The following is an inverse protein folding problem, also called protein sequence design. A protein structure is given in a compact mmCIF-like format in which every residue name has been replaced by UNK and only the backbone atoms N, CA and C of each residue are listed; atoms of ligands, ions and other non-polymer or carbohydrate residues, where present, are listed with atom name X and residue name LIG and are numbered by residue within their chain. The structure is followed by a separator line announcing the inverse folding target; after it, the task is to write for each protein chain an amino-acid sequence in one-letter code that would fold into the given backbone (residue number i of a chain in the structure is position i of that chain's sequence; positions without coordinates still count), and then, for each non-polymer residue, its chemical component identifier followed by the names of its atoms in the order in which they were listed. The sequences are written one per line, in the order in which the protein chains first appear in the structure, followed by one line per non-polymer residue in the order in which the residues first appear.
data_IF_283076104703
#
_entry.id   IF_283076104703
#
_cell.length_a   1.000
_cell.length_b   1.000
_cell.length_c   1.000
_cell.angle_alpha   90.00
_cell.angle_beta   90.00
_cell.angle_gamma   90.00
#
_symmetry.space_group_name_H-M   'P 1'
#
loop_
_entity.id
_entity.type
_entity.pdbx_description
1 polymer ?
#
# COMPACT_ATOMS: atom_id res chain seq x y z
N UNK A 1 59.14 -38.98 10.80
CA UNK A 1 58.24 -38.04 11.70
C UNK A 1 57.84 -36.67 11.41
N UNK A 2 56.71 -37.00 10.48
CA UNK A 2 56.25 -35.42 9.80
C UNK A 2 54.63 -35.21 10.94
N UNK A 3 55.18 -33.99 11.71
CA UNK A 3 54.16 -33.64 12.63
C UNK A 3 53.64 -32.30 11.56
N UNK A 4 52.19 -32.56 11.33
CA UNK A 4 51.31 -31.85 10.79
C UNK A 4 50.81 -30.60 11.49
N UNK A 5 50.77 -29.15 11.27
CA UNK A 5 50.58 -28.34 11.87
C UNK A 5 48.62 -28.10 11.87
N UNK A 6 47.99 -28.34 13.06
CA UNK A 6 46.90 -28.02 13.31
C UNK A 6 46.62 -26.60 12.49
N UNK A 7 45.51 -26.85 11.91
CA UNK A 7 44.79 -25.69 11.18
C UNK A 7 44.03 -25.11 12.32
N UNK A 8 43.81 -23.87 13.12
CA UNK A 8 43.14 -23.16 13.95
C UNK A 8 42.55 -22.79 13.43
N UNK A 9 41.05 -23.41 13.38
CA UNK A 9 39.43 -22.77 12.78
C UNK A 9 39.79 -21.72 14.05
N UNK A 10 39.73 -20.06 13.22
CA UNK A 10 39.22 -18.79 13.61
C UNK A 10 37.81 -19.07 13.20
N UNK A 11 37.29 -19.48 14.78
CA UNK A 11 35.73 -19.16 14.95
C UNK A 11 35.90 -17.51 15.09
N UNK A 12 35.19 -17.16 13.60
CA UNK A 12 34.95 -15.59 13.77
C UNK A 12 33.34 -15.61 14.73
N UNK A 13 33.84 -15.42 15.79
CA UNK A 13 32.81 -14.68 16.85
C UNK A 13 32.21 -13.57 15.86
N UNK A 14 30.88 -13.37 16.60
CA UNK A 14 30.02 -12.62 15.27
C UNK A 14 30.47 -11.25 16.31
N UNK A 15 31.23 -10.38 15.88
CA UNK A 15 31.96 -9.07 16.18
C UNK A 15 30.38 -8.48 16.28
N UNK A 16 29.77 -8.18 17.82
CA UNK A 16 28.76 -7.24 18.11
C UNK A 16 29.70 -5.70 18.10
N UNK A 17 29.50 -4.48 17.13
CA UNK A 17 29.50 -3.68 17.34
C UNK A 17 28.31 -2.78 17.22
N UNK A 18 28.37 -1.32 18.13
CA UNK A 18 27.54 -0.32 18.48
C UNK A 18 28.22 0.83 18.97
N UNK A 19 27.65 1.88 18.05
CA UNK A 19 28.00 2.90 18.32
C UNK A 19 26.52 4.00 18.81
N UNK A 20 27.09 4.45 20.30
CA UNK A 20 25.93 5.31 20.40
C UNK A 20 26.08 6.76 20.54
N UNK A 21 25.09 7.46 20.44
CA UNK A 21 25.00 8.90 19.67
C UNK A 21 24.35 9.52 21.67
N UNK A 22 25.40 10.72 22.20
CA UNK A 22 25.41 12.03 22.95
C UNK A 22 23.89 11.78 23.76
N UNK A 23 22.44 11.66 22.73
CA UNK A 23 21.14 11.40 23.06
C UNK A 23 20.91 10.12 23.15
N UNK A 24 21.41 9.18 23.43
CA UNK A 24 21.07 7.54 23.57
C UNK A 24 20.39 6.76 22.80
N UNK A 25 20.55 7.11 21.36
CA UNK A 25 19.96 6.58 19.73
C UNK A 25 21.51 5.54 19.71
N UNK A 26 21.52 4.36 19.35
CA UNK A 26 22.76 3.25 19.38
C UNK A 26 22.04 2.82 18.02
N UNK A 27 23.56 2.34 17.39
CA UNK A 27 23.45 1.25 15.73
C UNK A 27 23.97 0.16 16.46
N UNK A 28 23.54 -0.95 16.11
CA UNK A 28 24.24 -2.45 15.97
C UNK A 28 24.38 -2.87 15.22
N UNK A 29 25.07 -3.83 15.03
CA UNK A 29 25.83 -4.69 13.46
C UNK A 29 25.76 -5.90 14.57
N UNK A 30 25.08 -7.35 14.54
CA UNK A 30 24.89 -8.24 14.58
C UNK A 30 24.68 -9.06 13.95
N UNK A 31 26.27 -9.81 13.38
CA UNK A 31 26.14 -10.69 12.25
C UNK A 31 25.94 -9.64 11.19
N UNK A 32 24.80 -10.36 10.22
CA UNK A 32 24.38 -9.51 8.77
C UNK A 32 23.25 -9.05 9.14
N UNK A 33 22.92 -8.69 10.53
CA UNK A 33 21.81 -7.11 10.68
C UNK A 33 22.19 -6.24 11.39
N UNK A 34 21.87 -5.29 10.61
CA UNK A 34 21.72 -3.86 11.36
C UNK A 34 20.70 -3.12 11.57
N UNK A 35 20.93 -2.64 12.81
CA UNK A 35 19.90 -2.28 13.60
C UNK A 35 20.02 -0.86 14.26
N UNK A 36 19.17 -0.15 14.08
CA UNK A 36 19.23 1.54 14.40
C UNK A 36 18.19 1.85 15.64
N UNK A 37 18.17 1.76 17.53
CA UNK A 37 17.34 2.04 17.88
C UNK A 37 17.34 3.41 18.77
N UNK A 38 15.98 4.00 18.93
CA UNK A 38 15.92 5.45 19.56
C UNK A 38 16.54 4.89 20.92
N UNK A 39 16.73 6.19 21.30
CA UNK A 39 17.26 6.29 23.24
C UNK A 39 16.84 5.27 23.87
N UNK A 40 14.90 4.94 24.48
CA UNK A 40 14.44 4.22 25.12
C UNK A 40 14.35 2.84 24.25
N UNK A 41 15.44 2.69 22.94
CA UNK A 41 15.62 1.25 23.24
C UNK A 41 14.31 0.65 21.87
N UNK A 42 13.76 1.28 21.49
CA UNK A 42 12.38 1.26 20.60
C UNK A 42 13.41 0.87 18.65
N UNK A 43 13.36 0.16 18.48
CA UNK A 43 13.75 -0.14 17.27
C UNK A 43 13.41 0.65 15.98
N UNK A 44 14.06 1.65 15.30
CA UNK A 44 13.76 2.46 14.23
C UNK A 44 13.73 1.79 12.61
N UNK A 45 14.99 1.59 12.72
CA UNK A 45 15.07 0.97 11.28
C UNK A 45 15.76 -0.36 12.06
N UNK A 46 15.81 -1.79 10.99
CA UNK A 46 16.59 -2.87 10.68
C UNK A 46 16.55 -2.85 9.46
N UNK A 47 18.00 -3.48 8.94
CA UNK A 47 18.29 -4.13 7.76
C UNK A 47 19.16 -5.65 7.84
N UNK A 48 18.65 -6.39 7.31
CA UNK A 48 18.69 -8.23 7.37
C UNK A 48 19.46 -8.66 5.94
N UNK A 49 20.57 -8.74 6.42
CA UNK A 49 21.32 -8.91 5.23
C UNK A 49 21.30 -10.59 4.00
N UNK A 50 20.88 -11.39 5.21
CA UNK A 50 20.49 -12.64 4.53
C UNK A 50 19.28 -12.93 4.50
N UNK A 51 18.10 -12.52 4.94
CA UNK A 51 16.47 -12.24 4.37
C UNK A 51 17.03 -11.47 3.09
N UNK A 52 17.46 -9.99 2.95
CA UNK A 52 17.59 -8.56 2.16
C UNK A 52 16.20 -7.87 2.93
N UNK A 53 15.61 -8.53 4.09
CA UNK A 53 14.69 -7.74 4.34
C UNK A 53 14.96 -5.73 5.43
N UNK A 54 14.05 -4.93 4.91
CA UNK A 54 14.37 -3.47 5.65
C UNK A 54 13.04 -3.45 6.36
N UNK A 55 13.12 -3.02 7.68
CA UNK A 55 11.66 -3.01 8.12
C UNK A 55 12.28 -1.35 9.22
N UNK A 56 11.26 -0.73 9.10
CA UNK A 56 11.16 0.58 9.40
C UNK A 56 9.94 1.00 10.33
N UNK A 57 10.29 1.65 11.42
CA UNK A 57 9.06 1.49 12.79
C UNK A 57 9.30 2.94 13.16
N UNK A 58 8.16 3.42 13.31
CA UNK A 58 8.10 4.76 14.64
C UNK A 58 7.29 4.52 15.54
N UNK A 59 6.75 5.03 16.84
CA UNK A 59 6.50 4.89 17.49
C UNK A 59 4.94 6.38 17.05
N UNK A 60 5.46 7.20 16.00
CA UNK A 60 4.18 8.69 15.93
C UNK A 60 4.35 8.20 14.61
N UNK A 61 5.28 8.33 13.81
CA UNK A 61 5.24 8.80 12.54
C UNK A 61 6.40 8.28 11.84
N UNK A 62 6.36 7.58 10.23
CA UNK A 62 7.30 8.03 9.29
C UNK A 62 6.98 8.73 8.17
N UNK A 63 7.97 9.65 7.77
CA UNK A 63 7.59 10.28 6.76
C UNK A 63 8.55 10.23 5.80
N UNK A 64 7.98 9.82 4.21
CA UNK A 64 8.68 9.57 3.21
C UNK A 64 8.32 11.06 1.93
N UNK A 65 9.42 11.78 1.67
CA UNK A 65 9.23 12.62 0.90
C UNK A 65 10.12 12.81 0.19
N UNK A 66 9.99 13.02 -1.21
CA UNK A 66 10.95 13.80 -2.15
C UNK A 66 10.23 14.80 -2.97
N UNK A 67 10.48 16.04 -2.59
CA UNK A 67 10.10 17.04 -2.82
C UNK A 67 9.82 17.80 -3.99
N UNK A 68 10.99 17.30 -4.98
CA UNK A 68 11.00 17.65 -6.18
C UNK A 68 11.56 16.28 -7.32
N UNK A 69 11.26 15.31 -6.74
CA UNK A 69 11.55 13.99 -7.52
C UNK A 69 10.31 12.72 -7.26
N UNK A 70 10.95 11.53 -7.25
CA UNK A 70 9.80 10.42 -7.84
C UNK A 70 10.07 9.48 -5.76
N UNK A 71 8.85 9.32 -5.69
CA UNK A 71 8.61 7.90 -4.90
C UNK A 71 8.17 6.91 -5.23
N UNK A 72 8.97 5.64 -5.89
CA UNK A 72 8.47 4.37 -6.67
C UNK A 72 8.68 3.39 -5.92
N UNK A 73 7.44 2.77 -5.77
CA UNK A 73 7.28 1.27 -4.80
C UNK A 73 7.24 0.09 -5.91
N UNK A 74 7.94 -1.03 -6.39
CA UNK A 74 7.66 -1.44 -6.94
C UNK A 74 7.88 -2.94 -6.08
N UNK A 75 6.64 -3.83 -6.25
CA UNK A 75 7.21 -5.24 -5.83
C UNK A 75 5.80 -6.12 -6.19
N UNK A 76 6.49 -7.43 -6.15
CA UNK A 76 5.26 -8.35 -5.96
C UNK A 76 3.96 -7.96 -5.67
N UNK A 77 4.27 -7.60 -4.24
CA UNK A 77 2.85 -7.49 -2.99
C UNK A 77 2.79 -6.19 -2.33
N UNK A 78 2.01 -5.45 -2.26
CA UNK A 78 1.81 -4.28 -1.72
C UNK A 78 0.73 -4.29 -1.08
N UNK A 79 1.08 -4.06 0.52
CA UNK A 79 -0.30 -4.52 1.36
C UNK A 79 -0.48 -3.28 2.31
N UNK A 80 -1.09 -2.34 2.60
CA UNK A 80 -1.52 -1.48 3.05
C UNK A 80 -2.26 -1.03 4.23
N UNK A 81 -2.43 -1.20 5.66
CA UNK A 81 -3.51 -1.76 6.63
C UNK A 81 -3.26 -0.35 7.16
N UNK A 82 -4.18 0.57 7.29
CA UNK A 82 -4.47 1.72 8.05
C UNK A 82 -5.70 2.07 8.15
N UNK A 83 -5.92 2.34 9.50
CA UNK A 83 -7.59 3.22 10.09
C UNK A 83 -7.77 4.00 9.27
N UNK A 84 -7.41 5.26 8.81
CA UNK A 84 -7.34 6.02 7.88
C UNK A 84 -6.73 5.96 6.91
N UNK A 85 -6.97 6.28 5.61
CA UNK A 85 -6.10 6.51 4.47
C UNK A 85 -6.24 7.92 3.94
N UNK A 86 -5.61 8.20 3.02
CA UNK A 86 -6.02 10.16 2.47
C UNK A 86 -4.93 10.18 1.31
N UNK A 87 -5.84 10.25 0.30
CA UNK A 87 -4.75 10.31 -0.92
C UNK A 87 -5.36 11.72 -1.71
N UNK A 88 -4.49 12.70 -1.86
CA UNK A 88 -4.58 14.20 -2.34
C UNK A 88 -3.61 14.03 -3.56
N UNK A 89 -4.32 14.40 -4.81
CA UNK A 89 -3.62 14.03 -6.06
C UNK A 89 -3.79 14.80 -6.92
N UNK A 90 -3.30 15.51 -7.99
CA UNK A 90 -3.76 16.32 -9.12
C UNK A 90 -3.87 15.54 -10.28
N UNK A 91 -3.45 14.05 -10.05
CA UNK A 91 -3.91 13.00 -11.03
C UNK A 91 -3.99 11.78 -10.26
N UNK A 92 -4.93 10.48 -10.80
CA UNK A 92 -4.74 9.75 -10.53
C UNK A 92 -5.10 8.24 -11.08
N UNK A 93 -3.83 7.89 -11.70
CA UNK A 93 -4.50 6.83 -12.79
C UNK A 93 -4.15 5.16 -12.20
N UNK A 94 -5.12 4.22 -12.22
CA UNK A 94 -5.13 3.14 -11.54
C UNK A 94 -5.62 1.80 -12.81
N UNK A 95 -4.11 1.29 -13.32
CA UNK A 95 -4.41 -0.07 -13.96
C UNK A 95 -4.04 -1.09 -13.36
N UNK A 96 -5.16 -1.70 -13.49
CA UNK A 96 -5.01 -3.16 -12.97
C UNK A 96 -6.09 -4.22 -13.72
N UNK A 97 -5.66 -5.58 -13.49
CA UNK A 97 -6.75 -6.69 -14.43
C UNK A 97 -7.89 -6.86 -13.07
N UNK A 98 -8.00 -6.48 -12.59
CA UNK A 98 -9.35 -6.69 -11.49
C UNK A 98 -9.15 -5.69 -10.16
N UNK A 99 -10.37 -4.99 -9.97
CA UNK A 99 -10.00 -4.46 -8.74
C UNK A 99 -11.60 -4.78 -7.83
N UNK A 100 -11.38 -4.52 -6.51
CA UNK A 100 -12.69 -5.34 -5.96
C UNK A 100 -11.95 -3.95 -5.02
N UNK A 101 -13.56 -3.52 -4.50
CA UNK A 101 -13.87 -2.74 -3.45
C UNK A 101 -14.75 -3.14 -2.69
N UNK A 102 -14.98 -3.24 -1.28
CA UNK A 102 -15.72 -3.74 -0.26
C UNK A 102 -16.10 -2.29 0.78
N UNK A 103 -17.05 -1.96 0.68
CA UNK A 103 -17.24 -0.52 1.42
C UNK A 103 -18.30 -0.40 2.46
N UNK A 104 -18.73 0.08 3.49
CA UNK A 104 -20.14 0.33 4.27
C UNK A 104 -20.60 1.29 3.36
N UNK A 105 -19.91 2.60 3.00
CA UNK A 105 -20.48 3.83 2.19
C UNK A 105 -19.57 4.03 1.08
N UNK A 106 -19.65 4.72 -0.06
CA UNK A 106 -19.33 5.00 -1.46
C UNK A 106 -20.11 6.76 -1.54
N UNK A 107 -19.10 7.43 -1.42
CA UNK A 107 -19.52 9.32 -1.69
C UNK A 107 -18.45 9.17 -2.45
N UNK A 108 -19.13 9.86 -3.84
CA UNK A 108 -18.37 9.89 -5.23
C UNK A 108 -18.87 11.39 -5.83
N UNK A 109 -18.13 12.63 -5.88
CA UNK A 109 -18.60 13.61 -6.60
C UNK A 109 -17.64 13.57 -7.89
N UNK A 110 -18.36 14.28 -8.82
CA UNK A 110 -17.51 14.49 -10.40
C UNK A 110 -17.98 15.61 -10.72
N UNK A 111 -17.05 17.15 -10.88
CA UNK A 111 -17.87 18.35 -11.20
C UNK A 111 -17.47 18.42 -12.83
N UNK A 112 -16.90 17.12 -13.45
CA UNK A 112 -16.64 17.05 -15.22
C UNK A 112 -17.55 15.75 -15.67
N UNK A 113 -16.60 14.99 -15.68
CA UNK A 113 -17.28 13.67 -16.57
C UNK A 113 -17.03 12.67 -15.77
N UNK A 114 -17.81 11.92 -15.43
CA UNK A 114 -17.83 10.06 -15.43
C UNK A 114 -18.35 9.37 -16.36
N UNK A 115 -17.45 9.01 -16.97
CA UNK A 115 -17.51 7.80 -18.13
C UNK A 115 -17.15 6.80 -17.27
N UNK A 116 -18.17 5.81 -17.83
CA UNK A 116 -18.05 4.12 -17.83
C UNK A 116 -18.27 3.73 -19.07
N UNK A 117 -16.85 2.88 -19.54
CA UNK A 117 -17.04 1.76 -20.74
C UNK A 117 -16.75 0.39 -20.09
N UNK A 118 -17.65 -0.37 -20.18
CA UNK A 118 -17.51 -1.60 -20.07
C UNK A 118 -18.41 -2.68 -21.03
N UNK A 119 -17.56 -4.14 -20.98
CA UNK A 119 -18.07 -4.93 -22.08
C UNK A 119 -19.56 -5.41 -21.39
N UNK A 120 -19.82 -5.69 -20.01
CA UNK A 120 -21.06 -5.93 -19.31
C UNK A 120 -20.91 -5.52 -18.02
N UNK A 121 -22.21 -4.62 -18.21
CA UNK A 121 -22.02 -3.87 -16.57
C UNK A 121 -23.46 -4.28 -15.75
N UNK A 122 -23.37 -4.40 -14.61
CA UNK A 122 -24.60 -5.08 -13.88
C UNK A 122 -25.21 -4.08 -12.48
N UNK A 123 -25.68 -3.69 -12.36
CA UNK A 123 -25.94 -2.92 -11.17
C UNK A 123 -27.24 -3.22 -10.27
N UNK A 124 -26.83 -3.93 -9.09
CA UNK A 124 -28.51 -4.48 -8.02
C UNK A 124 -28.34 -3.36 -6.95
N UNK A 125 -29.51 -2.91 -6.62
CA UNK A 125 -30.11 -2.34 -5.42
C UNK A 125 -31.05 -3.01 -4.72
N UNK A 126 -30.58 -2.62 -3.45
CA UNK A 126 -31.79 -3.59 -2.93
C UNK A 126 -33.24 -2.58 -2.48
N UNK A 127 -33.39 -1.14 -2.57
CA UNK A 127 -33.71 -0.73 -2.35
C UNK A 127 -34.76 0.64 -3.22
N UNK A 128 -33.54 2.06 -3.19
CA UNK A 128 -33.88 2.72 -4.34
C UNK A 128 -32.46 3.20 -5.09
N UNK A 129 -33.18 2.99 -6.22
CA UNK A 129 -32.51 3.39 -7.26
C UNK A 129 -32.54 4.76 -7.92
N UNK A 130 -31.72 5.72 -7.81
CA UNK A 130 -32.79 7.14 -8.77
C UNK A 130 -31.58 7.93 -9.64
N UNK A 131 -32.26 8.45 -10.52
CA UNK A 131 -31.43 9.04 -11.82
C UNK A 131 -31.92 10.68 -11.48
N UNK A 132 -31.59 11.52 -11.41
CA UNK A 132 -31.72 12.83 -11.57
C UNK A 132 -30.80 13.69 -12.65
N UNK A 133 -31.72 14.01 -13.46
CA UNK A 133 -30.88 14.42 -14.77
C UNK A 133 -31.65 15.58 -15.60
N UNK A 134 -31.22 16.62 -16.15
CA UNK A 134 -32.52 17.35 -17.20
C UNK A 134 -32.45 16.77 -18.29
N UNK A 135 -31.27 15.74 -18.87
CA UNK A 135 -31.81 14.69 -19.91
C UNK A 135 -31.47 13.23 -19.87
N UNK A 136 -31.95 12.43 -19.50
CA UNK A 136 -31.93 10.68 -19.54
C UNK A 136 -31.63 10.37 -21.21
N UNK A 137 -30.70 9.90 -21.60
CA UNK A 137 -31.06 9.05 -23.03
C UNK A 137 -30.36 7.38 -22.56
N UNK A 138 -31.44 5.85 -22.94
CA UNK A 138 -31.15 5.30 -22.99
C UNK A 138 -31.00 4.75 -24.43
N UNK A 139 -30.54 4.11 -24.95
CA UNK A 139 -30.49 3.45 -26.55
C UNK A 139 -29.69 2.02 -26.33
N UNK A 140 -30.20 1.35 -27.00
CA UNK A 140 -30.08 -0.09 -26.86
C UNK A 140 -29.71 -1.03 -28.25
N UNK A 141 -28.82 -1.53 -28.89
CA UNK A 141 -29.18 -2.15 -30.40
C UNK A 141 -30.52 -2.81 -30.00
N UNK A 142 -30.69 -3.93 -29.28
CA UNK A 142 -31.65 -5.00 -29.21
C UNK A 142 -32.99 -4.79 -28.71
N UNK A 143 -32.72 -5.10 -27.51
CA UNK A 143 -34.07 -4.98 -26.41
C UNK A 143 -33.60 -3.72 -24.97
N UNK A 144 -34.80 -3.28 -24.69
CA UNK A 144 -34.83 -2.57 -23.70
C UNK A 144 -35.85 -2.67 -22.90
N UNK A 145 -35.91 -3.55 -21.46
CA UNK A 145 -36.99 -4.33 -20.80
C UNK A 145 -36.76 -3.56 -19.69
N UNK A 146 -37.86 -3.10 -19.57
CA UNK A 146 -38.24 -2.59 -18.22
C UNK A 146 -39.38 -2.54 -17.46
N UNK A 147 -39.41 -3.37 -16.26
CA UNK A 147 -40.11 -4.67 -15.47
C UNK A 147 -40.52 -3.91 -13.61
N UNK A 148 -41.68 -3.67 -13.57
CA UNK A 148 -42.33 -3.08 -12.47
C UNK A 148 -43.98 -3.34 -12.42
N UNK A 149 -43.94 -2.53 -10.94
CA UNK A 149 -45.35 -3.25 -10.39
C UNK A 149 -46.12 -1.62 -11.19
N UNK A 150 -45.71 -1.21 -11.79
CA UNK A 150 -46.31 0.65 -12.08
C UNK A 150 -44.93 0.80 -13.34
N UNK A 151 -45.01 1.33 -13.94
CA UNK A 151 -44.04 2.30 -15.33
C UNK A 151 -44.75 3.81 -15.12
N UNK A 152 -44.02 4.49 -14.66
CA UNK A 152 -44.84 5.74 -15.07
C UNK A 152 -43.88 6.85 -16.46
N UNK A 153 -44.46 6.76 -17.59
CA UNK A 153 -43.44 7.59 -18.44
C UNK A 153 -44.23 8.97 -18.87
N UNK A 154 -44.26 10.24 -18.42
CA UNK A 154 -44.42 11.38 -18.41
C UNK A 154 -43.92 12.34 -19.06
#
# INVERSE_FOLDING_TARGET
MNKTPLARALELVPQRTSLNTPSGARTEVDGNAIAIHAPDGTLLVRYDADTGALVLSARTSVAISAKSGRISLDSETLEINAKNARVAVGEWNLDAERIVERTFDVFRTVEGIAETNARRMRTIVERTLEFCSRRTTVTSKEDTRIDGKRVLLG
#
